data_IF_365778897559
#
_entry.id   IF_365778897559
#
_cell.length_a   1.000
_cell.length_b   1.000
_cell.length_c   1.000
_cell.angle_alpha   90.00
_cell.angle_beta   90.00
_cell.angle_gamma   90.00
#
_symmetry.space_group_name_H-M   'P 1'
#
loop_
_entity.id
_entity.type
_entity.pdbx_description
1 polymer ?
#
# COMPACT_ATOMS: atom_id res chain seq x y z
N UNK A 1 9.83 -57.41 19.95
CA UNK A 1 8.92 -56.89 19.05
C UNK A 1 8.68 -55.07 19.53
N UNK A 2 9.91 -54.84 20.20
CA UNK A 2 10.42 -53.09 20.51
C UNK A 2 10.61 -52.48 19.12
N UNK A 3 11.88 -52.78 18.48
CA UNK A 3 12.74 -52.22 17.57
C UNK A 3 12.27 -51.67 16.18
N UNK A 4 11.20 -53.04 15.68
CA UNK A 4 10.52 -52.81 14.38
C UNK A 4 9.59 -51.61 14.58
N UNK A 5 9.05 -51.27 15.87
CA UNK A 5 8.21 -50.10 15.91
C UNK A 5 8.72 -49.03 15.87
N UNK A 6 10.22 -48.72 16.71
CA UNK A 6 10.65 -47.62 15.92
C UNK A 6 11.02 -47.23 14.78
N UNK A 7 11.17 -48.47 14.26
CA UNK A 7 11.82 -48.16 12.38
C UNK A 7 11.01 -47.66 11.32
N UNK A 8 9.53 -48.49 11.95
CA UNK A 8 8.57 -48.21 11.36
C UNK A 8 7.87 -46.48 11.72
N UNK A 9 8.17 -46.00 12.41
CA UNK A 9 7.73 -44.98 13.03
C UNK A 9 9.20 -43.83 12.69
N UNK A 10 10.34 -43.84 12.13
CA UNK A 10 11.04 -43.12 11.60
C UNK A 10 10.83 -43.22 9.75
N UNK A 11 10.82 -44.35 9.98
CA UNK A 11 10.22 -43.83 8.18
C UNK A 11 9.05 -43.43 7.88
N UNK A 12 8.22 -43.29 8.76
CA UNK A 12 6.75 -42.69 8.44
C UNK A 12 6.99 -41.68 8.54
N UNK A 13 7.97 -40.62 9.09
CA UNK A 13 8.79 -39.46 9.12
C UNK A 13 9.52 -39.05 8.25
N UNK A 14 10.17 -39.94 7.96
CA UNK A 14 11.33 -39.61 6.09
C UNK A 14 10.30 -39.79 5.43
N UNK A 15 8.93 -39.97 5.04
CA UNK A 15 7.98 -39.62 4.00
C UNK A 15 6.96 -38.66 3.74
N UNK A 16 7.31 -37.72 5.02
CA UNK A 16 6.90 -36.19 5.26
C UNK A 16 7.02 -35.53 5.18
N UNK A 17 8.61 -35.82 4.83
CA UNK A 17 9.27 -34.54 3.58
C UNK A 17 8.94 -34.37 2.33
N UNK A 18 7.35 -34.39 2.16
CA UNK A 18 7.36 -34.40 0.91
C UNK A 18 7.73 -33.27 0.34
N UNK A 19 8.03 -32.90 -0.80
CA UNK A 19 8.43 -31.23 -1.19
C UNK A 19 7.40 -30.12 -0.94
N UNK A 20 7.52 -29.11 -0.28
CA UNK A 20 6.78 -27.81 -0.60
C UNK A 20 6.77 -27.32 -1.60
N UNK A 21 6.26 -28.03 -2.87
CA UNK A 21 5.75 -27.76 -4.26
C UNK A 21 4.84 -26.56 -4.22
N UNK A 22 5.29 -25.21 -4.63
CA UNK A 22 3.97 -24.35 -4.43
C UNK A 22 2.65 -24.82 -5.26
N UNK A 23 1.41 -24.63 -4.80
CA UNK A 23 0.16 -25.17 -5.21
C UNK A 23 -0.38 -24.51 -6.16
N UNK A 24 -0.91 -25.16 -6.45
CA UNK A 24 -1.58 -24.86 -8.23
C UNK A 24 -2.29 -23.47 -8.39
N UNK A 25 -2.69 -23.25 -8.80
CA UNK A 25 -3.92 -22.06 -9.21
C UNK A 25 -5.12 -22.61 -9.21
N UNK A 26 -5.79 -23.58 -9.39
CA UNK A 26 -7.27 -24.31 -9.58
C UNK A 26 -7.54 -24.42 -7.98
N UNK A 27 -5.94 -25.09 -7.28
CA UNK A 27 -6.23 -25.77 -6.03
C UNK A 27 -6.44 -24.33 -5.07
N UNK A 28 -5.59 -23.44 -5.06
CA UNK A 28 -5.48 -22.18 -4.50
C UNK A 28 -7.36 -21.28 -4.46
N UNK A 29 -7.75 -21.12 -5.84
CA UNK A 29 -8.87 -21.10 -6.33
C UNK A 29 -10.29 -21.67 -5.38
N UNK A 30 -9.91 -22.53 -5.35
CA UNK A 30 -11.10 -23.71 -4.95
C UNK A 30 -11.22 -23.73 -3.23
N UNK A 31 -9.75 -23.65 -2.34
CA UNK A 31 -9.76 -23.40 -1.66
C UNK A 31 -10.27 -22.21 -0.47
N UNK A 32 -9.76 -21.16 -1.27
CA UNK A 32 -10.30 -19.80 -1.06
C UNK A 32 -11.82 -19.51 -1.17
N UNK A 33 -12.02 -20.43 -2.23
CA UNK A 33 -13.78 -20.48 -2.54
C UNK A 33 -14.79 -21.02 -1.13
N UNK A 34 -14.24 -22.04 -0.39
CA UNK A 34 -14.68 -22.49 0.08
C UNK A 34 -14.57 -22.13 1.80
N UNK A 35 -14.02 -21.08 1.43
CA UNK A 35 -14.04 -20.33 3.18
C UNK A 35 -14.83 -19.02 2.94
N UNK A 36 -15.46 -18.92 1.44
CA UNK A 36 -16.39 -17.28 1.28
C UNK A 36 -17.54 -17.73 1.89
N UNK A 37 -18.45 -16.83 2.59
CA UNK A 37 -19.65 -17.05 2.67
C UNK A 37 -20.66 -17.56 1.31
N UNK A 38 -21.92 -17.65 1.47
CA UNK A 38 -22.47 -17.88 0.42
C UNK A 38 -22.88 -16.62 -0.79
N UNK A 39 -22.86 -15.27 -0.01
CA UNK A 39 -22.59 -14.04 -1.13
C UNK A 39 -21.34 -14.08 -1.75
N UNK A 40 -20.17 -13.94 -0.82
CA UNK A 40 -18.84 -14.13 -1.07
C UNK A 40 -18.38 -15.46 -2.28
N UNK A 41 -18.74 -16.26 -2.25
CA UNK A 41 -18.52 -17.18 -3.29
C UNK A 41 -19.49 -17.02 -4.55
N UNK A 42 -20.48 -16.40 -4.94
CA UNK A 42 -21.14 -15.82 -5.89
C UNK A 42 -20.08 -14.83 -6.71
N UNK A 43 -19.83 -14.09 -5.83
CA UNK A 43 -19.03 -12.77 -6.40
C UNK A 43 -17.84 -13.42 -6.59
N UNK A 44 -16.67 -14.38 -6.07
CA UNK A 44 -15.63 -15.02 -6.60
C UNK A 44 -15.83 -15.65 -7.75
N UNK A 45 -17.09 -16.37 -8.24
CA UNK A 45 -16.93 -16.70 -8.98
C UNK A 45 -17.10 -16.17 -10.20
N UNK A 46 -17.68 -14.79 -10.45
CA UNK A 46 -17.92 -13.91 -11.17
C UNK A 46 -16.82 -13.13 -11.38
N UNK A 47 -15.48 -13.03 -10.48
CA UNK A 47 -14.36 -12.47 -10.33
C UNK A 47 -13.69 -13.17 -10.96
N UNK A 48 -13.69 -14.01 -10.92
CA UNK A 48 -12.74 -15.44 -11.26
C UNK A 48 -12.85 -15.44 -13.13
N UNK A 49 -14.05 -15.48 -13.45
CA UNK A 49 -14.19 -15.33 -14.94
C UNK A 49 -13.55 -13.77 -15.53
N UNK A 50 -13.53 -12.67 -14.76
CA UNK A 50 -13.17 -11.70 -15.46
C UNK A 50 -11.66 -11.65 -15.33
N UNK A 51 -10.97 -12.52 -14.30
CA UNK A 51 -9.95 -12.56 -14.09
C UNK A 51 -9.12 -13.57 -15.21
N UNK A 52 -9.62 -14.41 -15.79
CA UNK A 52 -9.46 -15.10 -16.92
C UNK A 52 -8.98 -13.78 -18.32
N UNK A 53 -10.54 -13.19 -18.65
CA UNK A 53 -10.36 -12.18 -19.42
C UNK A 53 -9.40 -10.91 -19.46
N UNK A 54 -9.18 -10.55 -17.84
CA UNK A 54 -8.24 -9.73 -18.02
C UNK A 54 -6.92 -10.12 -18.23
N UNK A 55 -6.59 -11.15 -17.56
CA UNK A 55 -5.27 -11.75 -17.71
C UNK A 55 -4.80 -11.87 -18.92
N UNK A 56 -5.86 -12.86 -19.89
CA UNK A 56 -5.40 -12.70 -21.52
C UNK A 56 -5.22 -11.10 -21.86
N UNK A 57 -5.83 -10.20 -21.78
CA UNK A 57 -5.99 -9.06 -22.72
C UNK A 57 -4.65 -8.77 -22.31
N UNK A 58 -4.44 -8.35 -20.69
CA UNK A 58 -3.16 -8.29 -20.25
C UNK A 58 -1.95 -8.79 -20.76
N UNK A 59 -1.85 -10.08 -21.26
CA UNK A 59 -1.30 -11.04 -21.63
C UNK A 59 -1.09 -10.45 -23.32
N UNK A 60 -1.90 -10.38 -24.18
CA UNK A 60 -1.83 -9.70 -25.16
C UNK A 60 -1.18 -8.59 -25.28
N UNK A 61 -1.47 -7.39 -24.55
CA UNK A 61 -1.04 -5.84 -24.21
C UNK A 61 0.78 -6.13 -24.11
N UNK A 62 0.61 -7.06 -23.10
CA UNK A 62 2.35 -7.16 -22.58
C UNK A 62 3.37 -8.28 -23.34
N UNK A 63 3.12 -8.54 -24.85
CA UNK A 63 3.49 -9.72 -25.57
C UNK A 63 3.82 -11.31 -24.90
N UNK A 64 3.10 -11.49 -23.98
CA UNK A 64 3.22 -13.14 -23.09
C UNK A 64 2.12 -14.09 -23.17
N UNK A 65 2.63 -14.65 -23.00
CA UNK A 65 1.60 -16.52 -23.02
C UNK A 65 0.37 -16.05 -21.39
N UNK A 66 -0.44 -16.00 -21.56
CA UNK A 66 -1.70 -16.11 -19.91
C UNK A 66 -1.48 -17.49 -19.31
N UNK A 67 -1.67 -16.91 -17.69
CA UNK A 67 -1.14 -18.16 -16.92
C UNK A 67 -1.95 -19.49 -17.20
N UNK A 68 -1.39 -20.56 -16.73
CA UNK A 68 -2.09 -21.83 -16.53
C UNK A 68 -2.78 -21.79 -15.37
N UNK A 69 -3.33 -23.35 -15.65
CA UNK A 69 -3.75 -24.20 -14.65
C UNK A 69 -3.01 -24.40 -13.47
N UNK A 70 -1.90 -25.22 -14.16
CA UNK A 70 -1.33 -26.24 -13.61
C UNK A 70 0.22 -25.45 -13.01
N UNK A 71 0.43 -23.81 -13.36
CA UNK A 71 1.37 -23.21 -12.51
C UNK A 71 1.58 -23.09 -11.09
N UNK A 72 2.13 -23.17 -10.58
CA UNK A 72 2.83 -23.53 -8.99
C UNK A 72 3.10 -21.70 -8.55
N UNK A 73 2.57 -21.50 -7.44
CA UNK A 73 2.83 -20.38 -7.06
C UNK A 73 3.24 -20.40 -5.49
N UNK A 74 3.71 -19.80 -5.14
CA UNK A 74 4.57 -19.49 -4.12
C UNK A 74 4.01 -18.15 -3.22
N UNK A 75 2.88 -18.40 -2.56
CA UNK A 75 2.28 -17.05 -2.12
C UNK A 75 2.98 -16.46 -1.05
N UNK A 76 2.59 -15.23 -0.65
CA UNK A 76 2.90 -14.45 0.51
C UNK A 76 1.62 -14.11 0.85
N UNK A 77 1.36 -13.65 1.89
CA UNK A 77 -0.36 -13.35 2.72
C UNK A 77 -0.95 -12.42 2.00
N UNK A 78 -0.58 -11.68 1.09
CA UNK A 78 -1.13 -10.28 0.07
C UNK A 78 -0.77 -10.73 -1.31
N UNK A 79 -0.95 -12.16 -1.53
CA UNK A 79 0.32 -12.68 -3.04
C UNK A 79 -0.76 -13.63 -3.80
N UNK A 80 -2.34 -13.88 -3.53
CA UNK A 80 -3.16 -15.12 -3.96
C UNK A 80 -3.70 -14.69 -5.74
N UNK A 81 -2.71 -15.56 -6.68
CA UNK A 81 -3.06 -15.49 -7.53
C UNK A 81 -4.56 -15.52 -8.74
N UNK A 82 -5.34 -15.57 -7.46
CA UNK A 82 -6.61 -15.97 -7.91
C UNK A 82 -7.28 -14.50 -7.70
N UNK A 83 -6.59 -12.76 -6.89
CA UNK A 83 -7.62 -12.30 -7.13
C UNK A 83 -6.38 -11.18 -7.97
N UNK A 84 -7.33 -10.08 -7.85
CA UNK A 84 -7.00 -8.92 -9.02
C UNK A 84 -5.53 -8.28 -7.66
N UNK A 85 -4.95 -7.74 -8.41
CA UNK A 85 -4.09 -7.42 -7.83
C UNK A 85 -3.31 -8.14 -6.19
N UNK A 86 -3.64 -9.34 -6.78
CA UNK A 86 -3.22 -10.17 -5.45
C UNK A 86 -4.11 -10.47 -3.81
N UNK A 87 -4.64 -9.34 -3.61
CA UNK A 87 -5.62 -9.70 -2.54
C UNK A 87 -7.38 -8.70 -2.83
N UNK A 88 -7.26 -8.51 -4.00
CA UNK A 88 -9.11 -7.88 -4.55
C UNK A 88 -9.65 -8.66 -4.70
N UNK A 89 -10.93 -8.65 -4.40
CA UNK A 89 -12.54 -9.70 -5.19
C UNK A 89 -12.90 -8.38 -6.04
N UNK A 90 -12.76 -8.71 -7.48
CA UNK A 90 -13.90 -7.06 -7.94
C UNK A 90 -15.33 -8.40 -8.29
N UNK A 91 -16.46 -6.66 -8.40
CA UNK A 91 -17.63 -7.01 -8.35
C UNK A 91 -17.81 -7.39 -10.15
N UNK A 92 -18.70 -7.83 -10.63
CA UNK A 92 -18.97 -7.55 -12.29
C UNK A 92 -19.00 -6.17 -12.72
N UNK A 93 -19.33 -5.02 -11.78
CA UNK A 93 -18.97 -3.53 -12.58
C UNK A 93 -17.63 -3.27 -12.81
N UNK A 94 -16.65 -3.20 -11.53
CA UNK A 94 -15.60 -3.21 -11.57
C UNK A 94 -14.86 -3.92 -12.53
N UNK A 95 -14.75 -5.03 -12.83
CA UNK A 95 -14.76 -6.13 -13.77
C UNK A 95 -14.83 -5.28 -15.09
N UNK A 96 -16.12 -4.91 -15.59
CA UNK A 96 -16.50 -4.31 -16.84
C UNK A 96 -15.77 -3.28 -16.98
N UNK A 97 -15.28 -1.93 -16.38
CA UNK A 97 -14.62 -1.06 -16.94
C UNK A 97 -13.37 -1.65 -16.66
N UNK A 98 -12.21 -2.03 -15.71
CA UNK A 98 -11.22 -2.91 -16.27
C UNK A 98 -10.70 -3.73 -17.49
N UNK A 99 -11.50 -4.35 -18.18
CA UNK A 99 -11.92 -5.11 -19.02
C UNK A 99 -12.34 -4.54 -20.59
N UNK A 100 -12.77 -3.28 -20.69
CA UNK A 100 -12.99 -2.15 -21.55
C UNK A 100 -12.26 -1.56 -21.61
N UNK A 101 -11.42 -0.85 -20.76
CA UNK A 101 -10.47 -0.31 -21.09
C UNK A 101 -9.21 -0.94 -21.35
N UNK A 102 -9.01 -2.34 -20.88
CA UNK A 102 -8.39 -3.35 -21.67
C UNK A 102 -8.09 -3.41 -22.77
N UNK A 103 -9.44 -3.87 -23.40
CA UNK A 103 -9.73 -3.66 -24.91
C UNK A 103 -9.51 -2.49 -25.99
N UNK A 104 -9.84 -1.51 -25.49
CA UNK A 104 -9.25 -0.17 -25.94
C UNK A 104 -7.89 -0.29 -26.28
N UNK A 105 -7.49 -0.09 -24.96
CA UNK A 105 -5.23 -0.16 -24.93
C UNK A 105 -4.83 -1.14 -25.83
N UNK A 106 -5.53 -2.74 -25.87
CA UNK A 106 -5.35 -3.65 -27.25
C UNK A 106 -5.33 -2.86 -28.40
N UNK A 107 -6.50 -2.24 -29.06
CA UNK A 107 -6.93 -1.49 -29.91
C UNK A 107 -6.17 -0.40 -30.14
N UNK A 108 -5.26 -0.04 -29.48
CA UNK A 108 -5.19 1.90 -29.99
C UNK A 108 -3.60 0.73 -30.21
N UNK A 109 -2.63 -0.43 -29.06
CA UNK A 109 -1.93 -1.10 -29.20
C UNK A 109 -1.69 -1.64 -31.09
N UNK A 110 -3.39 -2.10 -32.01
CA UNK A 110 -2.83 -2.77 -32.83
C UNK A 110 -3.17 -1.90 -33.91
N UNK A 111 -3.50 -0.29 -33.42
CA UNK A 111 -3.45 0.70 -34.51
C UNK A 111 -1.80 1.57 -34.46
N UNK A 112 -1.13 0.86 -34.23
CA UNK A 112 0.61 1.62 -33.62
C UNK A 112 0.40 2.89 -33.41
N UNK A 113 -1.22 3.46 -32.39
CA UNK A 113 -1.23 4.37 -31.52
C UNK A 113 -0.33 4.48 -30.41
N UNK A 114 1.06 5.04 -30.51
CA UNK A 114 1.97 5.83 -29.25
C UNK A 114 1.56 6.76 -29.16
N UNK A 115 1.62 7.29 -27.97
CA UNK A 115 1.26 8.80 -27.49
C UNK A 115 0.23 9.50 -26.69
N UNK A 116 0.08 10.33 -26.22
CA UNK A 116 -0.85 10.95 -25.56
C UNK A 116 -1.92 11.25 -25.70
N UNK A 117 -2.57 11.33 -26.68
CA UNK A 117 -3.68 11.65 -27.39
C UNK A 117 -4.79 11.08 -27.43
N UNK A 118 -4.55 9.58 -27.44
CA UNK A 118 -5.07 8.10 -26.96
C UNK A 118 -5.72 8.46 -25.72
N UNK A 119 -4.72 8.91 -25.01
CA UNK A 119 -4.97 8.63 -23.78
C UNK A 119 -5.79 10.03 -23.32
N UNK A 120 -5.55 11.32 -23.93
CA UNK A 120 -6.85 12.67 -23.65
C UNK A 120 -7.99 12.49 -23.55
N UNK A 121 -8.11 11.12 -24.79
CA UNK A 121 -9.83 11.21 -25.65
C UNK A 121 -10.53 10.39 -24.66
N UNK A 122 -9.84 9.22 -24.08
CA UNK A 122 -10.47 8.43 -22.91
C UNK A 122 -10.77 8.80 -21.94
N UNK A 123 -9.34 9.69 -21.60
CA UNK A 123 -9.86 10.44 -20.77
C UNK A 123 -10.80 11.36 -20.09
N UNK A 124 -11.13 11.92 -21.33
CA UNK A 124 -12.30 13.10 -21.47
C UNK A 124 -13.67 12.49 -21.29
N UNK A 125 -13.91 11.32 -21.81
CA UNK A 125 -15.27 10.62 -21.86
C UNK A 125 -15.47 9.87 -20.70
N UNK A 126 -14.41 9.38 -20.14
CA UNK A 126 -14.78 9.36 -18.32
C UNK A 126 -15.00 10.32 -17.22
N UNK A 127 -14.96 11.22 -17.59
CA UNK A 127 -14.80 12.12 -16.31
C UNK A 127 -16.21 13.18 -16.52
N UNK A 128 -17.10 12.22 -16.61
CA UNK A 128 -18.37 13.11 -16.57
C UNK A 128 -19.40 12.66 -16.14
N UNK A 129 -18.79 11.62 -14.77
CA UNK A 129 -19.65 11.07 -13.82
C UNK A 129 -18.80 11.38 -12.64
N UNK A 130 -19.24 12.12 -11.78
CA UNK A 130 -18.83 12.58 -10.20
C UNK A 130 -19.25 13.47 -9.42
N UNK A 131 -19.70 13.22 -8.51
CA UNK A 131 -20.04 14.08 -7.11
C UNK A 131 -19.27 13.89 -5.85
N UNK A 132 -18.91 14.88 -5.26
CA UNK A 132 -17.86 15.45 -4.37
C UNK A 132 -18.31 16.50 -3.02
N UNK A 133 -17.58 15.94 -2.11
CA UNK A 133 -17.65 17.03 -0.69
C UNK A 133 -16.85 16.06 0.07
N UNK A 134 -16.33 17.04 0.99
CA UNK A 134 -15.52 17.40 2.32
C UNK A 134 -15.51 18.03 3.55
N UNK A 135 -15.26 18.05 4.51
CA UNK A 135 -14.18 16.91 4.77
C UNK A 135 -14.27 17.21 6.92
N UNK A 136 -14.23 16.16 7.76
CA UNK A 136 -12.71 15.97 8.85
C UNK A 136 -13.29 14.68 9.84
N UNK A 137 -12.08 14.13 10.08
CA UNK A 137 -11.79 12.94 10.73
C UNK A 137 -12.33 11.75 10.60
N UNK A 138 -12.42 10.85 9.97
CA UNK A 138 -13.95 9.62 8.87
C UNK A 138 -14.52 9.60 10.59
N UNK A 139 -16.03 9.84 9.77
CA UNK A 139 -17.19 9.49 10.46
C UNK A 139 -17.23 8.30 10.08
N UNK A 140 -16.50 7.13 9.87
CA UNK A 140 -16.80 5.76 9.69
C UNK A 140 -16.69 5.59 11.12
N UNK A 141 -17.38 4.60 11.60
CA UNK A 141 -17.35 3.78 13.24
C UNK A 141 -18.45 2.16 13.27
N UNK A 142 -16.75 1.46 13.59
CA UNK A 142 -17.15 -0.10 13.26
C UNK A 142 -17.95 -0.24 14.65
N UNK A 143 -19.29 -1.17 14.37
CA UNK A 143 -19.81 -1.45 15.62
C UNK A 143 -19.65 -2.95 15.88
N UNK A 144 -19.49 -3.64 16.64
CA UNK A 144 -19.03 -5.30 16.77
C UNK A 144 -20.50 -5.64 16.80
N UNK A 145 -20.91 -5.99 15.74
CA UNK A 145 -22.29 -7.36 15.91
C UNK A 145 -22.03 -8.85 16.04
N UNK A 146 -22.79 -9.39 17.06
CA UNK A 146 -23.04 -10.68 16.67
C UNK A 146 -24.12 -11.69 15.79
N UNK A 147 -24.21 -11.08 15.11
CA UNK A 147 -25.33 -11.63 14.17
C UNK A 147 -25.40 -10.38 12.57
N UNK A 148 -25.39 -10.59 11.68
CA UNK A 148 -25.48 -9.87 10.07
C UNK A 148 -26.72 -10.58 9.87
N UNK A 149 -27.59 -11.58 10.49
CA UNK A 149 -29.23 -11.26 10.00
C UNK A 149 -29.86 -10.26 9.53
N UNK A 150 -29.99 -10.08 7.69
CA UNK A 150 -30.92 -8.69 7.20
C UNK A 150 -30.20 -7.52 7.23
N UNK A 151 -28.87 -7.51 7.41
CA UNK A 151 -28.08 -6.56 7.46
C UNK A 151 -26.65 -6.37 6.65
N UNK A 152 -25.93 -5.11 6.03
CA UNK A 152 -24.75 -5.07 5.76
C UNK A 152 -23.58 -5.11 6.84
N UNK A 153 -22.50 -5.64 6.47
CA UNK A 153 -21.26 -5.72 7.30
C UNK A 153 -20.09 -6.63 6.88
N UNK A 154 -19.02 -6.34 7.92
CA UNK A 154 -17.69 -6.93 7.58
C UNK A 154 -17.76 -8.47 8.62
N UNK A 155 -17.39 -9.21 7.48
CA UNK A 155 -17.22 -10.12 8.30
C UNK A 155 -15.84 -10.88 8.07
N UNK A 156 -15.20 -10.46 9.21
CA UNK A 156 -13.55 -10.60 9.30
C UNK A 156 -13.58 -12.33 10.19
N UNK A 157 -12.64 -13.02 9.05
CA UNK A 157 -12.48 -14.05 9.13
C UNK A 157 -11.05 -14.18 9.30
N UNK A 158 -10.64 -15.40 9.96
CA UNK A 158 -9.04 -16.59 9.62
C UNK A 158 -8.84 -17.23 8.42
N UNK A 159 -9.01 -16.90 6.96
CA UNK A 159 -8.97 -17.44 5.70
C UNK A 159 -7.59 -17.65 5.33
N UNK A 160 -7.44 -18.08 4.34
CA UNK A 160 -5.83 -18.08 3.37
C UNK A 160 -5.40 -17.03 2.47
N UNK A 161 -4.98 -16.66 3.84
CA UNK A 161 -3.94 -15.27 2.93
C UNK A 161 -4.96 -14.16 3.83
N UNK A 162 -4.48 -12.65 3.42
CA UNK A 162 -4.76 -11.79 3.35
C UNK A 162 -5.72 -10.83 2.01
N UNK A 163 -7.21 -10.68 2.08
CA UNK A 163 -7.79 -10.25 0.65
C UNK A 163 -9.52 -9.86 1.67
N UNK A 164 -9.83 -8.80 0.67
CA UNK A 164 -10.87 -7.88 0.60
C UNK A 164 -11.60 -7.55 -0.77
N UNK A 165 -12.96 -7.42 -0.88
CA UNK A 165 -13.86 -6.71 -2.07
C UNK A 165 -13.41 -5.32 -1.94
N UNK A 166 -12.77 -4.59 -2.86
CA UNK A 166 -13.27 -3.25 -3.59
C UNK A 166 -14.91 -2.45 -3.24
N UNK A 167 -15.05 -1.99 -2.00
CA UNK A 167 -16.33 -0.98 -1.57
C UNK A 167 -16.97 -1.94 -1.14
N UNK A 168 -18.22 -1.67 -0.51
CA UNK A 168 -19.64 -2.21 -0.13
C UNK A 168 -20.12 -2.60 -1.74
N UNK A 169 -19.93 -3.76 -1.67
CA UNK A 169 -20.30 -4.93 -2.62
C UNK A 169 -22.16 -4.92 -2.77
N UNK A 170 -22.76 -5.22 -1.32
CA UNK A 170 -24.72 -5.36 -1.21
C UNK A 170 -25.19 -4.51 -0.19
N UNK A 171 -26.10 -4.34 -0.33
CA UNK A 171 -26.74 -3.55 1.04
C UNK A 171 -27.59 -3.94 2.30
N UNK A 172 -27.70 -5.74 1.76
CA UNK A 172 -28.23 -6.49 2.46
C UNK A 172 -27.74 -7.52 3.24
N UNK A 173 -26.46 -8.46 2.35
CA UNK A 173 -25.45 -9.34 2.38
C UNK A 173 -24.22 -9.05 3.55
N UNK A 174 -23.42 -9.53 3.86
CA UNK A 174 -22.15 -9.36 5.06
C UNK A 174 -21.22 -9.56 3.72
N UNK A 175 -20.36 -8.64 3.75
CA UNK A 175 -18.88 -8.95 2.76
C UNK A 175 -17.78 -9.55 3.67
N UNK A 176 -17.44 -10.24 3.09
CA UNK A 176 -16.28 -11.04 3.49
C UNK A 176 -14.51 -10.29 3.55
N UNK A 177 -13.95 -10.40 4.91
CA UNK A 177 -12.50 -9.79 4.86
C UNK A 177 -11.44 -10.87 5.76
N UNK A 178 -10.63 -11.34 4.81
CA UNK A 178 -9.58 -12.24 5.17
C UNK A 178 -8.38 -11.88 5.55
N UNK A 179 -8.47 -12.37 7.35
CA UNK A 179 -7.31 -11.86 7.88
C UNK A 179 -6.83 -13.11 8.38
N UNK A 180 -6.08 -13.48 7.27
CA UNK A 180 -5.06 -15.28 7.68
C UNK A 180 -4.04 -14.83 8.61
N UNK A 181 -2.98 -16.29 8.40
CA UNK A 181 -2.00 -15.94 9.23
C UNK A 181 -0.96 -15.35 8.91
N UNK A 182 -0.32 -14.28 9.48
CA UNK A 182 0.51 -13.38 9.15
C UNK A 182 -0.43 -12.18 8.46
N UNK A 183 -1.09 -11.87 8.71
CA UNK A 183 -2.35 -10.46 8.30
C UNK A 183 -2.42 -9.96 9.42
N UNK A 184 -1.83 -10.07 10.57
CA UNK A 184 -2.70 -9.29 11.76
C UNK A 184 -1.41 -7.97 12.33
N UNK A 185 -1.13 -8.08 11.42
CA UNK A 185 -0.10 -6.72 11.60
C UNK A 185 -1.57 -5.27 11.64
N UNK A 186 -1.58 -4.21 12.14
CA UNK A 186 -2.14 -3.45 12.30
C UNK A 186 -2.56 -2.65 11.15
N UNK A 187 -1.16 -2.44 10.38
CA UNK A 187 -1.29 -1.84 8.74
C UNK A 187 -2.06 -2.59 8.30
N UNK A 188 -1.89 -4.02 8.28
CA UNK A 188 -2.55 -4.95 6.79
C UNK A 188 -3.79 -5.23 7.65
N UNK A 189 -4.30 -5.22 8.76
CA UNK A 189 -5.86 -5.43 8.79
C UNK A 189 -6.47 -4.02 8.47
N UNK A 190 -5.80 -2.70 8.65
CA UNK A 190 -6.33 -1.58 7.93
C UNK A 190 -5.88 -1.50 6.64
N UNK A 191 -4.97 -2.05 5.72
CA UNK A 191 -5.26 -2.16 4.36
C UNK A 191 -6.22 -3.18 3.92
N UNK A 192 -6.80 -4.57 4.33
CA UNK A 192 -8.18 -5.08 3.91
C UNK A 192 -9.34 -4.49 4.13
N UNK A 193 -9.29 -4.04 5.35
CA UNK A 193 -10.76 -2.70 5.73
C UNK A 193 -10.46 -1.76 4.12
N UNK A 194 -9.32 -1.39 4.13
CA UNK A 194 -9.58 0.09 3.28
C UNK A 194 -10.07 -0.39 1.57
N UNK A 195 -9.68 -1.56 1.68
CA UNK A 195 -10.15 -2.15 0.38
C UNK A 195 -11.72 -2.19 0.90
N UNK A 196 -12.30 -2.78 2.01
CA UNK A 196 -13.47 -3.16 2.14
C UNK A 196 -13.90 -1.94 2.30
N UNK A 197 -13.23 -0.44 2.00
CA UNK A 197 -14.11 0.61 2.48
C UNK A 197 -14.21 1.43 0.68
N UNK A 198 -13.27 0.60 -0.52
CA UNK A 198 -13.75 1.43 -1.64
C UNK A 198 -11.98 1.83 -2.07
N UNK A 199 -10.75 1.63 -0.87
CA UNK A 199 -9.36 2.23 -1.85
C UNK A 199 -8.75 0.50 -2.80
N UNK A 200 -9.06 1.65 -3.72
CA UNK A 200 -7.53 0.46 -4.34
C UNK A 200 -6.26 0.57 -4.12
N UNK A 201 -5.10 0.17 -4.87
CA UNK A 201 -4.03 0.24 -4.73
C UNK A 201 -3.11 1.62 -5.05
N UNK A 202 -2.17 1.68 -4.40
CA UNK A 202 -1.39 3.47 -4.72
C UNK A 202 -0.27 2.88 -5.86
N UNK A 203 -0.06 2.22 -5.94
CA UNK A 203 0.59 1.46 -7.18
C UNK A 203 0.35 1.07 -8.57
N UNK A 204 -1.52 1.45 -8.51
CA UNK A 204 -2.20 1.22 -9.56
C UNK A 204 -3.24 2.33 -9.93
N UNK A 205 -2.81 3.90 -9.10
CA UNK A 205 -3.33 4.82 -9.86
C UNK A 205 -2.51 5.17 -11.41
N UNK A 206 -4.22 5.66 -12.04
CA UNK A 206 -3.48 5.96 -13.32
C UNK A 206 -2.49 7.12 -13.66
N UNK A 207 -1.89 8.13 -12.57
CA UNK A 207 -1.17 8.89 -12.86
C UNK A 207 0.33 8.78 -12.01
N UNK A 208 0.20 6.80 -11.35
CA UNK A 208 1.52 6.60 -10.89
C UNK A 208 2.99 6.25 -11.75
N UNK A 209 2.88 7.01 -13.36
CA UNK A 209 3.77 6.55 -13.83
C UNK A 209 4.75 7.41 -13.76
N UNK A 210 4.46 8.94 -13.24
CA UNK A 210 4.92 9.80 -12.76
C UNK A 210 5.95 9.80 -11.66
N UNK A 211 5.43 8.74 -10.78
CA UNK A 211 6.10 8.52 -9.38
C UNK A 211 7.23 7.35 -9.72
N UNK A 212 6.82 6.23 -10.19
CA UNK A 212 7.43 4.79 -9.82
C UNK A 212 7.46 4.55 -11.43
N UNK A 213 8.68 3.95 -11.49
CA UNK A 213 9.00 3.01 -12.32
C UNK A 213 9.11 1.47 -12.56
N UNK A 214 8.00 1.04 -13.25
CA UNK A 214 7.87 -0.71 -13.36
C UNK A 214 8.41 -1.21 -14.26
N UNK A 215 9.10 -2.27 -13.07
CA UNK A 215 9.84 -3.47 -14.35
C UNK A 215 9.65 -4.61 -14.24
N UNK A 216 8.69 -5.02 -15.74
CA UNK A 216 7.81 -6.19 -15.75
C UNK A 216 8.90 -7.34 -16.45
N UNK A 217 10.05 -7.09 -16.19
CA UNK A 217 10.98 -8.48 -16.82
C UNK A 217 11.17 -8.78 -15.69
N UNK A 218 11.31 -8.27 -14.30
CA UNK A 218 11.81 -8.55 -13.14
C UNK A 218 9.97 -9.62 -12.67
N UNK A 219 9.40 -9.31 -12.87
CA UNK A 219 7.95 -9.64 -12.39
C UNK A 219 8.08 -10.88 -13.15
N UNK A 220 7.12 -12.39 -12.59
CA UNK A 220 6.46 -13.41 -13.17
C UNK A 220 5.39 -13.16 -14.78
N UNK A 221 5.57 -14.01 -15.62
CA UNK A 221 4.91 -13.23 -16.96
C UNK A 221 3.10 -13.68 -16.00
N UNK A 222 2.78 -14.80 -15.79
CA UNK A 222 1.43 -14.91 -15.28
C UNK A 222 1.43 -14.13 -13.74
N UNK A 223 1.74 -13.09 -13.36
CA UNK A 223 1.54 -12.48 -12.76
C UNK A 223 1.69 -10.58 -12.80
N UNK A 224 1.84 -10.37 -14.23
CA UNK A 224 2.22 -9.14 -14.58
C UNK A 224 0.97 -7.87 -14.67
N UNK A 225 -0.44 -8.55 -14.70
CA UNK A 225 -1.63 -8.16 -14.50
C UNK A 225 -1.67 -7.60 -12.95
N UNK A 226 -1.09 -7.61 -12.10
CA UNK A 226 -0.69 -7.03 -10.63
C UNK A 226 -0.50 -5.50 -10.56
N UNK A 227 0.14 -5.20 -12.02
CA UNK A 227 0.56 -4.20 -12.21
C UNK A 227 -0.28 -3.43 -13.51
N UNK A 228 -1.36 -3.52 -13.81
CA UNK A 228 -2.29 -2.77 -14.38
C UNK A 228 -2.73 -1.78 -13.94
N UNK A 229 -2.74 -0.74 -14.45
CA UNK A 229 -3.47 0.74 -13.90
C UNK A 229 -4.95 0.61 -13.94
N UNK A 230 -5.79 0.88 -12.56
CA UNK A 230 -6.91 0.88 -12.43
C UNK A 230 -7.44 2.39 -13.48
N UNK A 231 -8.88 2.09 -13.77
CA UNK A 231 -9.39 2.97 -14.98
C UNK A 231 -9.65 4.76 -14.10
N UNK A 232 -10.00 5.35 -14.92
CA UNK A 232 -10.36 6.87 -14.20
C UNK A 232 -11.92 7.15 -13.59
N UNK A 233 -12.68 5.80 -14.60
CA UNK A 233 -13.73 5.53 -13.56
C UNK A 233 -14.16 4.63 -12.32
N UNK A 234 -12.80 3.82 -11.98
CA UNK A 234 -12.82 3.23 -10.88
C UNK A 234 -12.34 3.99 -9.65
N UNK A 235 -11.02 5.10 -9.83
CA UNK A 235 -10.21 5.31 -8.98
C UNK A 235 -9.98 6.92 -9.65
N UNK A 236 -10.81 7.61 -7.77
CA UNK A 236 -10.69 8.97 -7.04
C UNK A 236 -9.80 9.76 -6.79
N UNK A 237 -8.65 10.36 -7.26
CA UNK A 237 -7.60 10.68 -6.10
C UNK A 237 -8.56 11.93 -5.15
N UNK A 238 -9.15 12.38 -5.42
CA UNK A 238 -10.15 13.95 -5.02
C UNK A 238 -9.15 14.88 -5.46
N UNK A 239 -7.73 14.82 -5.82
CA UNK A 239 -6.59 15.68 -5.71
C UNK A 239 -5.69 15.81 -4.24
N UNK A 240 -5.70 14.30 -4.36
CA UNK A 240 -4.85 13.79 -2.92
C UNK A 240 -3.55 13.46 -4.18
N UNK A 241 -2.39 13.93 -3.73
CA UNK A 241 -1.46 13.62 -4.80
C UNK A 241 -0.82 12.29 -3.93
N UNK A 242 0.21 11.48 -5.14
CA UNK A 242 0.74 9.85 -5.08
C UNK A 242 1.33 10.44 -3.97
N UNK A 243 1.40 9.10 -2.62
CA UNK A 243 1.60 9.24 -1.50
C UNK A 243 2.59 7.58 -1.38
N UNK A 244 4.14 7.85 -1.99
CA UNK A 244 4.55 6.46 -1.63
C UNK A 244 4.74 5.92 -0.14
N UNK A 245 4.28 6.51 0.69
CA UNK A 245 3.97 5.66 2.35
C UNK A 245 2.69 5.37 2.22
N UNK A 246 1.82 5.51 1.52
CA UNK A 246 0.78 4.97 1.08
C UNK A 246 0.18 3.41 2.27
N UNK A 247 -0.77 2.77 3.01
CA UNK A 247 -0.57 1.64 3.22
C UNK A 247 -0.96 0.67 2.09
N UNK A 248 -1.58 1.30 1.13
CA UNK A 248 -2.11 0.57 -0.09
C UNK A 248 -0.93 0.64 -1.79
N UNK A 249 0.74 0.50 -0.81
CA UNK A 249 1.32 0.98 -1.92
C UNK A 249 2.04 -0.18 -1.49
N UNK A 250 2.48 -1.12 -3.03
CA UNK A 250 2.84 -1.97 -3.29
C UNK A 250 4.37 -2.22 -2.50
N UNK A 251 5.32 -3.20 -1.76
CA UNK A 251 7.31 -3.75 -1.92
C UNK A 251 7.32 -3.17 -3.38
N UNK A 252 8.49 -2.78 -3.11
CA UNK A 252 9.84 -2.36 -3.87
C UNK A 252 9.93 -3.97 -5.24
N UNK A 253 9.67 -5.18 -4.47
CA UNK A 253 9.74 -6.70 -4.96
C UNK A 253 8.76 -7.29 -5.26
N UNK A 254 6.98 -6.97 -4.90
CA UNK A 254 5.84 -7.36 -4.99
C UNK A 254 6.03 -8.37 -6.41
N UNK A 255 5.13 -9.32 -6.56
CA UNK A 255 5.73 -10.45 -7.65
C UNK A 255 7.16 -10.95 -8.59
N UNK A 256 8.03 -10.12 -7.79
CA UNK A 256 8.99 -10.51 -8.50
C UNK A 256 9.32 -12.05 -8.60
N UNK A 257 9.76 -12.60 -10.12
CA UNK A 257 10.18 -13.76 -10.27
C UNK A 257 11.58 -14.38 -9.64
N UNK A 258 12.46 -13.19 -9.49
CA UNK A 258 13.95 -13.32 -9.50
C UNK A 258 14.78 -12.33 -8.57
N UNK A 259 13.59 -12.32 -7.07
CA UNK A 259 14.40 -11.16 -5.99
C UNK A 259 14.71 -10.06 -6.03
N UNK A 260 15.03 -9.78 -7.90
CA UNK A 260 15.15 -8.08 -8.24
C UNK A 260 14.02 -7.43 -7.94
N UNK A 261 14.04 -5.91 -7.93
CA UNK A 261 13.36 -5.14 -7.76
C UNK A 261 12.22 -4.83 -9.00
N UNK A 262 11.02 -5.17 -9.19
CA UNK A 262 9.98 -5.50 -9.84
C UNK A 262 9.51 -3.83 -9.96
N UNK A 263 9.69 -3.08 -8.98
CA UNK A 263 9.14 -1.52 -8.80
C UNK A 263 10.04 -0.31 -8.39
N UNK A 264 10.68 0.70 -8.40
CA UNK A 264 11.26 1.62 -8.23
C UNK A 264 10.41 2.92 -8.47
N UNK A 265 10.43 3.42 -7.05
CA UNK A 265 10.32 4.94 -7.12
C UNK A 265 11.26 5.75 -8.21
N UNK A 266 10.93 7.02 -8.87
CA UNK A 266 12.10 7.72 -9.35
C UNK A 266 12.57 8.55 -8.68
N UNK A 267 11.45 9.10 -7.46
CA UNK A 267 12.65 9.91 -5.90
C UNK A 267 13.32 8.54 -4.97
N UNK A 268 14.62 8.41 -5.98
CA UNK A 268 15.43 6.99 -4.98
C UNK A 268 15.05 6.77 -3.53
N UNK A 269 14.88 8.46 -2.86
CA UNK A 269 15.02 8.63 -1.29
C UNK A 269 14.07 7.50 -1.11
N UNK A 270 12.77 7.25 -1.66
CA UNK A 270 11.34 6.23 -1.15
C UNK A 270 11.58 5.04 -1.29
N UNK A 271 12.62 4.30 -2.00
CA UNK A 271 13.02 2.90 -1.96
C UNK A 271 12.57 1.84 -0.91
N UNK A 272 12.99 2.65 0.25
CA UNK A 272 12.60 1.88 1.75
C UNK A 272 11.54 2.00 2.09
N UNK A 273 10.98 3.13 1.37
CA UNK A 273 9.27 3.89 2.24
C UNK A 273 8.29 3.11 1.77
N UNK A 274 8.28 3.14 0.49
CA UNK A 274 6.96 1.67 -0.18
C UNK A 274 7.42 0.45 0.60
N UNK A 275 5.61 -0.01 0.72
CA UNK A 275 5.99 -1.42 0.81
C UNK A 275 5.61 -1.45 2.71
N UNK A 276 5.28 -0.15 3.28
CA UNK A 276 5.14 0.13 4.62
C UNK A 276 3.62 -0.65 4.99
N UNK A 277 4.07 -1.70 6.15
CA UNK A 277 3.03 -2.26 7.10
C UNK A 277 2.62 -1.49 8.30
N UNK A 278 2.83 -0.66 8.58
CA UNK A 278 2.76 -0.45 10.07
C UNK A 278 1.06 0.01 10.27
N UNK A 279 0.79 1.15 9.43
CA UNK A 279 -0.65 1.64 9.61
C UNK A 279 -0.72 2.45 8.39
N UNK A 280 -2.19 2.71 8.14
CA UNK A 280 -2.33 4.25 7.50
C UNK A 280 -1.76 5.44 7.22
N UNK A 281 -1.54 5.59 6.58
CA UNK A 281 -0.91 7.29 6.56
C UNK A 281 -2.14 8.61 6.64
N UNK A 282 -2.07 9.89 7.12
CA UNK A 282 -2.61 10.58 6.80
C UNK A 282 -3.12 11.23 5.49
N UNK A 283 -2.80 10.36 4.02
CA UNK A 283 -3.51 10.83 2.95
C UNK A 283 -4.35 9.59 2.23
N UNK A 284 -4.31 8.39 3.11
CA UNK A 284 -4.99 6.90 3.07
C UNK A 284 -6.50 7.24 3.78
N UNK A 285 -6.63 7.99 4.93
CA UNK A 285 -7.38 8.43 6.22
C UNK A 285 -7.69 9.52 5.45
N UNK A 286 -7.73 10.62 4.41
CA UNK A 286 -8.14 11.89 3.83
C UNK A 286 -8.75 11.28 2.76
N UNK A 287 -8.37 10.47 1.76
CA UNK A 287 -8.97 9.54 0.74
C UNK A 287 -10.39 9.01 1.40
N UNK A 288 -10.33 7.92 2.25
CA UNK A 288 -11.69 7.33 3.12
C UNK A 288 -12.29 8.50 3.24
N UNK A 289 -11.48 9.52 3.94
CA UNK A 289 -12.79 11.25 4.48
C UNK A 289 -13.60 11.47 2.79
N UNK A 290 -12.84 11.36 1.74
CA UNK A 290 -13.52 12.66 1.03
C UNK A 290 -14.00 11.20 0.25
N UNK A 291 -14.91 9.70 -0.01
CA UNK A 291 -15.80 9.21 0.01
C UNK A 291 -16.92 9.37 0.68
N UNK A 292 -16.86 8.90 2.17
CA UNK A 292 -18.01 8.74 2.98
C UNK A 292 -18.11 9.67 3.89
N UNK A 293 -17.36 10.88 4.27
CA UNK A 293 -17.96 11.68 5.24
C UNK A 293 -18.37 14.26 4.62
N UNK A 294 -18.31 13.56 3.79
CA UNK A 294 -19.04 14.26 2.96
C UNK A 294 -19.88 15.42 3.61
N UNK A 295 -20.70 15.30 4.63
CA UNK A 295 -21.61 15.61 5.23
C UNK A 295 -21.26 16.09 6.47
N UNK A 296 -20.50 15.58 7.38
CA UNK A 296 -20.34 15.71 8.89
C UNK A 296 -19.82 16.94 9.41
N UNK A 297 -18.91 17.92 8.52
CA UNK A 297 -18.41 19.07 9.12
C UNK A 297 -18.65 20.24 8.30
N UNK A 298 -19.54 20.75 8.95
CA UNK A 298 -19.70 22.22 8.48
C UNK A 298 -19.59 23.34 10.00
N UNK A 299 -18.41 24.19 9.27
CA UNK A 299 -17.87 24.87 10.72
C UNK A 299 -16.47 25.33 9.86
N UNK A 300 -16.59 26.76 9.87
CA UNK A 300 -15.25 27.59 9.29
C UNK A 300 -13.94 26.84 10.44
N UNK A 301 -12.95 26.39 9.69
CA UNK A 301 -11.63 27.07 9.86
C UNK A 301 -10.64 26.96 8.69
N UNK A 302 -9.97 27.57 7.41
CA UNK A 302 -9.08 26.89 6.71
C UNK A 302 -7.63 26.78 8.26
N UNK A 303 -7.23 25.90 7.61
CA UNK A 303 -5.90 25.32 8.51
C UNK A 303 -5.60 23.80 8.73
N UNK A 304 -4.43 23.54 7.87
CA UNK A 304 -4.31 22.21 7.72
C UNK A 304 -3.88 21.74 9.03
N UNK A 305 -4.79 20.93 10.04
CA UNK A 305 -5.05 20.41 11.39
C UNK A 305 -4.66 19.03 10.77
N UNK A 306 -3.09 18.76 11.79
CA UNK A 306 -2.40 18.08 11.69
C UNK A 306 -2.69 16.77 13.07
N UNK A 307 -3.01 15.75 12.80
CA UNK A 307 -4.19 15.26 13.79
C UNK A 307 -3.52 13.64 13.57
N UNK A 308 -2.04 13.00 14.54
CA UNK A 308 -2.24 11.51 14.84
C UNK A 308 -3.15 11.14 15.82
N UNK A 309 -3.75 10.11 15.97
CA UNK A 309 -4.39 10.02 17.09
C UNK A 309 -4.03 10.13 18.14
N UNK A 310 -5.06 11.01 19.30
CA UNK A 310 -5.38 10.74 20.71
C UNK A 310 -4.19 11.70 21.18
N UNK A 311 -3.24 12.34 20.76
CA UNK A 311 -2.80 13.07 21.39
C UNK A 311 -1.96 14.83 20.24
N UNK A 312 -2.29 15.43 20.33
CA UNK A 312 -1.44 17.23 19.92
C UNK A 312 -0.14 16.92 20.61
N UNK A 313 1.03 16.43 20.12
CA UNK A 313 2.52 16.41 20.34
C UNK A 313 3.00 17.68 20.43
N UNK A 314 3.23 18.11 21.40
CA UNK A 314 4.54 19.53 21.82
C UNK A 314 5.55 19.31 20.52
N UNK A 315 5.77 20.45 20.14
CA UNK A 315 7.23 20.41 19.25
C UNK A 315 8.35 20.68 20.42
N UNK A 316 8.90 19.38 20.41
CA UNK A 316 10.38 19.81 21.17
C UNK A 316 11.46 20.13 20.72
N UNK A 317 11.42 21.70 20.53
CA UNK A 317 12.92 22.33 20.85
C UNK A 317 12.85 22.84 19.12
N UNK A 318 12.65 24.67 19.55
CA UNK A 318 13.35 24.92 18.53
C UNK A 318 14.78 25.43 18.59
N UNK A 319 15.94 25.65 17.80
CA UNK A 319 16.69 26.69 17.86
C UNK A 319 17.41 27.78 16.56
N UNK A 320 17.11 28.73 16.32
CA UNK A 320 17.27 29.42 15.04
C UNK A 320 18.66 29.94 15.05
N UNK A 321 18.72 30.43 13.77
CA UNK A 321 19.60 31.41 13.06
C UNK A 321 20.38 31.15 12.03
N UNK A 322 20.81 31.98 10.86
CA UNK A 322 21.25 31.94 9.66
C UNK A 322 22.83 30.97 9.66
N UNK A 323 23.01 30.33 9.99
CA UNK A 323 24.24 29.81 10.02
C UNK A 323 24.05 28.28 9.98
N UNK A 324 25.10 27.56 9.47
CA UNK A 324 24.93 26.15 9.42
C UNK A 324 25.23 25.39 10.64
N UNK A 325 24.03 25.16 11.44
CA UNK A 325 23.82 24.16 12.61
C UNK A 325 24.33 22.51 12.59
N UNK A 326 24.95 22.15 13.89
CA UNK A 326 24.66 20.84 13.86
C UNK A 326 23.73 20.11 14.74
N UNK A 327 23.01 19.31 14.24
CA UNK A 327 21.86 19.07 15.50
C UNK A 327 22.61 17.02 15.56
N UNK A 328 22.77 17.11 16.56
CA UNK A 328 23.03 14.97 17.07
C UNK A 328 22.05 15.09 18.10
N UNK A 329 20.89 13.97 17.24
CA UNK A 329 19.80 13.56 17.63
C UNK A 329 19.85 12.66 18.51
N UNK A 330 20.24 12.74 19.68
CA UNK A 330 21.11 11.26 20.67
C UNK A 330 20.74 11.24 21.76
N UNK A 331 21.42 12.89 22.54
CA UNK A 331 20.75 12.83 24.40
C UNK A 331 19.67 13.42 24.71
N UNK A 332 19.13 14.69 24.09
CA UNK A 332 18.24 15.43 24.14
C UNK A 332 16.95 15.19 23.80
N UNK A 333 16.49 13.61 23.76
CA UNK A 333 15.30 13.06 23.36
C UNK A 333 14.45 12.53 24.39
N UNK A 334 13.09 13.12 24.63
CA UNK A 334 12.41 12.13 25.65
C UNK A 334 12.06 11.00 25.26
N UNK A 335 12.59 10.08 26.48
CA UNK A 335 12.46 8.42 26.22
C UNK A 335 10.99 8.17 26.55
N UNK A 336 10.33 8.23 25.46
CA UNK A 336 8.78 7.21 25.07
C UNK A 336 8.96 5.87 25.16
N UNK A 337 8.75 4.57 26.14
CA UNK A 337 8.70 3.63 26.24
C UNK A 337 9.35 2.57 25.39
N UNK A 338 10.66 2.03 25.42
CA UNK A 338 11.26 1.50 24.92
C UNK A 338 12.19 2.03 23.98
N UNK A 339 12.06 3.40 23.68
CA UNK A 339 12.86 4.30 22.47
C UNK A 339 13.00 5.51 23.19
N UNK A 340 13.99 6.09 22.12
CA UNK A 340 13.58 7.81 21.94
C UNK A 340 12.85 8.27 20.52
N UNK A 341 11.85 9.13 20.60
CA UNK A 341 11.07 9.64 19.80
C UNK A 341 11.19 10.90 19.57
N UNK A 342 11.37 11.66 18.74
CA UNK A 342 11.42 13.06 18.62
C UNK A 342 10.76 13.55 17.21
N UNK A 343 9.88 14.84 17.54
CA UNK A 343 9.49 15.24 16.26
C UNK A 343 10.61 16.39 16.14
N UNK A 344 11.38 16.81 15.25
CA UNK A 344 11.79 18.45 14.83
C UNK A 344 11.20 18.89 13.59
N UNK A 345 11.24 20.33 13.85
CA UNK A 345 10.60 21.41 12.94
C UNK A 345 12.26 22.46 12.65
N UNK A 346 12.82 22.05 11.23
CA UNK A 346 13.67 23.09 11.05
C UNK A 346 12.99 24.37 10.10
N UNK A 347 13.06 25.90 10.75
CA UNK A 347 12.73 26.69 9.85
C UNK A 347 13.70 27.37 9.26
N UNK A 348 13.46 27.72 7.83
CA UNK A 348 14.52 28.37 6.98
C UNK A 348 13.71 30.38 7.32
N UNK A 349 12.94 30.95 7.84
CA UNK A 349 12.47 31.73 7.76
C UNK A 349 12.37 32.46 6.41
N UNK A 350 11.38 31.94 5.85
CA UNK A 350 11.10 32.29 4.32
C UNK A 350 12.31 31.94 3.27
N UNK A 351 13.21 30.89 3.63
CA UNK A 351 13.87 30.65 2.41
C UNK A 351 14.12 28.84 2.82
N UNK A 352 14.10 28.32 1.50
CA UNK A 352 14.22 26.67 1.44
C UNK A 352 15.19 26.60 2.72
N UNK A 353 15.33 24.76 3.22
CA UNK A 353 16.60 24.41 3.48
C UNK A 353 16.89 23.13 3.22
N UNK A 354 17.91 23.14 3.26
CA UNK A 354 18.47 21.97 2.81
C UNK A 354 19.41 21.47 4.62
N UNK A 355 19.43 19.99 4.40
CA UNK A 355 19.51 19.16 5.20
C UNK A 355 20.82 18.28 4.75
N UNK A 356 21.80 17.95 5.70
CA UNK A 356 22.88 16.95 5.36
C UNK A 356 23.07 16.20 6.41
N UNK A 357 22.41 14.68 6.15
CA UNK A 357 22.47 13.23 7.49
C UNK A 357 23.94 13.11 6.69
N UNK A 358 24.98 13.59 8.17
CA UNK A 358 26.05 13.28 8.11
C UNK A 358 26.38 11.23 8.12
N UNK A 359 25.70 11.06 9.33
CA UNK A 359 25.08 9.88 9.84
C UNK A 359 24.31 9.60 10.62
N UNK A 360 23.30 7.98 10.23
CA UNK A 360 22.15 8.11 10.41
C UNK A 360 22.31 6.21 10.96
N UNK A 361 22.10 6.23 12.18
CA UNK A 361 21.95 4.62 12.45
C UNK A 361 20.81 4.23 13.42
N UNK A 362 19.93 3.55 12.56
CA UNK A 362 18.26 2.93 12.87
C UNK A 362 18.31 1.52 13.07
N UNK A 363 17.54 1.27 12.88
CA UNK A 363 16.92 -0.48 12.77
C UNK A 363 16.92 -1.01 10.92
N UNK A 364 17.73 -2.25 11.09
CA UNK A 364 17.10 -2.10 9.88
C UNK A 364 16.70 -3.28 9.32
N UNK A 365 16.06 -2.59 8.04
CA UNK A 365 14.80 -3.47 7.23
C UNK A 365 14.77 -2.98 5.92
N UNK A 366 14.27 -4.20 5.45
CA UNK A 366 13.95 -3.60 3.99
C UNK A 366 12.99 -2.51 3.43
N UNK A 367 11.76 -2.72 4.45
CA UNK A 367 11.15 -1.56 4.84
C UNK A 367 10.84 -0.87 6.05
N UNK A 368 11.36 0.18 5.60
CA UNK A 368 11.50 1.83 7.09
C UNK A 368 10.27 1.99 6.77
N UNK A 369 9.64 1.47 8.21
CA UNK A 369 8.51 1.87 8.99
C UNK A 369 8.56 2.76 9.27
N UNK A 370 7.48 3.88 9.47
CA UNK A 370 7.29 5.41 9.81
C UNK A 370 7.92 5.13 11.87
N UNK A 371 7.48 4.62 11.92
CA UNK A 371 7.35 4.42 13.78
C UNK A 371 8.86 3.85 14.22
N UNK A 372 9.73 3.60 13.32
CA UNK A 372 10.94 2.97 13.48
C UNK A 372 12.35 2.97 13.02
N UNK A 373 11.98 4.34 12.50
CA UNK A 373 12.98 5.26 11.79
C UNK A 373 13.16 6.47 11.43
N UNK A 374 13.68 7.15 10.90
CA UNK A 374 13.91 8.80 10.07
C UNK A 374 12.88 9.06 9.10
N UNK A 375 11.69 9.80 9.43
CA UNK A 375 11.08 10.44 8.25
C UNK A 375 11.58 12.14 8.06
N UNK A 376 12.14 12.44 6.68
CA UNK A 376 11.93 13.78 6.76
C UNK A 376 10.97 14.44 6.00
N UNK A 377 9.96 14.95 6.43
CA UNK A 377 9.09 15.82 5.28
C UNK A 377 9.44 16.89 5.06
N UNK A 378 9.76 16.98 3.99
CA UNK A 378 10.91 18.20 3.19
C UNK A 378 9.56 18.54 1.98
N UNK A 379 8.30 17.82 1.62
CA UNK A 379 7.50 18.78 0.30
C UNK A 379 7.20 19.86 1.28
N UNK A 380 6.50 20.66 0.46
CA UNK A 380 4.79 22.05 1.28
C UNK A 380 4.27 21.18 1.81
N UNK A 381 3.50 20.13 0.59
CA UNK A 381 2.43 19.48 1.47
C UNK A 381 3.04 18.61 2.49
N UNK A 382 2.99 19.11 4.04
CA UNK A 382 3.33 17.89 4.88
C UNK A 382 2.35 16.90 4.96
N UNK A 383 1.49 16.36 4.37
CA UNK A 383 0.43 15.71 4.88
C UNK A 383 0.91 14.39 4.08
N UNK A 384 2.61 14.77 2.77
CA UNK A 384 2.69 13.60 2.30
C UNK A 384 3.80 12.40 3.26
N UNK A 385 3.88 11.35 2.70
CA UNK A 385 5.04 10.59 3.41
C UNK A 385 6.35 11.03 2.74
N UNK A 386 7.50 11.88 3.91
CA UNK A 386 8.74 11.75 3.46
C UNK A 386 9.34 10.29 3.63
N UNK A 387 10.92 10.43 2.84
CA UNK A 387 11.34 9.25 2.88
C UNK A 387 11.53 8.91 4.06
N UNK A 388 11.48 7.54 4.09
CA UNK A 388 11.97 6.70 5.64
C UNK A 388 13.24 6.34 5.48
N UNK A 389 14.00 6.38 6.18
CA UNK A 389 15.53 6.08 6.38
C UNK A 389 15.88 4.87 7.12
N UNK A 390 15.98 3.81 7.05
CA UNK A 390 16.58 2.74 8.25
C UNK A 390 17.71 1.94 8.17
N UNK A 391 18.18 1.53 8.60
CA UNK A 391 19.76 0.83 8.85
C UNK A 391 20.59 1.94 8.73
N UNK A 392 21.82 1.82 8.35
CA UNK A 392 22.76 2.43 8.09
C UNK A 392 22.49 3.57 7.22
N UNK A 393 22.70 4.99 7.40
CA UNK A 393 22.47 5.57 6.54
C UNK A 393 23.96 7.14 6.28
N UNK A 394 24.18 7.57 5.36
CA UNK A 394 25.52 8.60 5.19
C UNK A 394 25.61 9.24 4.51
N UNK A 395 25.88 10.71 4.08
CA UNK A 395 25.79 11.66 3.78
C UNK A 395 24.46 11.77 2.75
N UNK A 396 23.27 11.98 3.07
CA UNK A 396 22.28 11.91 2.61
C UNK A 396 21.81 13.53 2.50
N UNK A 397 21.75 14.41 1.23
CA UNK A 397 21.31 15.40 1.51
C UNK A 397 19.90 15.74 0.81
N UNK A 398 18.80 16.72 1.72
CA UNK A 398 17.64 16.57 0.96
C UNK A 398 17.52 18.55 1.07
N UNK A 399 16.46 18.72 0.02
CA UNK A 399 16.26 19.98 -0.11
C UNK A 399 15.07 20.43 0.45
N UNK A 400 14.57 21.20 1.08
CA UNK A 400 12.78 21.52 1.01
C UNK A 400 12.37 22.29 -0.29
N UNK A 401 10.88 22.19 -0.54
CA UNK A 401 10.01 22.88 -1.34
C UNK A 401 9.51 24.44 -0.94
N UNK A 402 9.38 24.75 0.39
CA UNK A 402 9.02 25.64 1.17
C UNK A 402 10.39 25.73 2.69
N UNK A 403 9.74 26.90 3.64
CA UNK A 403 10.67 27.22 4.71
C UNK A 403 10.89 26.03 5.80
N UNK A 404 10.41 24.89 5.56
CA UNK A 404 10.53 24.10 7.05
C UNK A 404 10.64 22.52 6.58
N UNK A 405 11.24 21.82 7.25
CA UNK A 405 11.37 20.30 7.28
C UNK A 405 11.00 19.93 8.78
N UNK A 406 10.36 19.04 8.70
CA UNK A 406 9.92 18.20 9.89
C UNK A 406 10.60 17.05 9.94
N UNK A 407 11.38 16.57 10.55
CA UNK A 407 11.81 15.00 10.87
C UNK A 407 11.10 14.81 12.29
N UNK A 408 10.54 13.11 11.68
CA UNK A 408 10.40 12.07 13.34
C UNK A 408 11.65 11.37 13.13
N UNK A 409 11.94 11.44 14.03
CA UNK A 409 13.09 10.72 14.25
C UNK A 409 12.51 9.23 15.16
N UNK A 410 12.40 7.91 14.99
CA UNK A 410 12.47 6.84 16.81
C UNK A 410 13.55 5.87 16.35
N UNK A 411 14.66 6.46 17.65
CA UNK A 411 15.41 5.06 18.12
C UNK A 411 15.25 4.18 19.06
N UNK A 412 14.64 2.81 19.15
CA UNK A 412 14.54 2.17 19.43
C UNK A 412 15.66 1.31 20.21
N UNK A 413 16.86 1.17 19.75
CA UNK A 413 18.11 1.15 20.31
C UNK A 413 19.02 1.95 21.16
N UNK A 414 19.75 1.82 22.18
CA UNK A 414 20.70 2.76 22.94
C UNK A 414 21.62 2.68 21.81
N UNK A 415 22.40 2.41 20.71
CA UNK A 415 22.79 2.50 19.67
C UNK A 415 22.35 3.30 18.21
N UNK A 416 21.28 3.73 18.22
CA UNK A 416 20.34 4.76 17.77
C UNK A 416 20.66 5.95 17.93
N UNK A 417 21.26 6.49 16.95
CA UNK A 417 21.68 8.27 16.66
C UNK A 417 21.48 8.93 15.39
N UNK A 418 21.17 9.68 15.35
CA UNK A 418 21.00 10.91 13.97
C UNK A 418 21.93 12.33 14.11
N UNK A 419 22.83 12.41 13.39
CA UNK A 419 23.95 13.68 13.07
C UNK A 419 23.52 13.85 12.00
N UNK A 420 22.80 15.50 11.90
CA UNK A 420 22.46 16.27 10.86
C UNK A 420 23.18 17.37 10.81
N UNK A 421 23.27 18.01 9.47
CA UNK A 421 23.87 19.83 9.99
C UNK A 421 22.76 20.23 8.63
N UNK A 422 22.39 21.45 9.03
CA UNK A 422 21.67 22.24 8.29
C UNK A 422 21.70 23.53 7.41
N UNK A 423 21.29 23.93 6.57
CA UNK A 423 21.41 25.90 6.43
C UNK A 423 19.88 25.95 5.44
N UNK A 424 20.42 27.45 5.50
CA UNK A 424 19.14 27.91 3.89
C UNK A 424 19.92 27.40 2.77
N UNK A 425 18.99 27.72 1.64
CA UNK A 425 19.27 27.96 0.44
C UNK A 425 18.26 28.58 -0.30
#
# INVERSE_FOLDING_TARGET
MTVLRQILFTLLCLHIVAAFGGLTRLRIQQQTREELSEHGKKTFDKHQKAMEQLAKLSSQIHGVKPPKDDDKFNMGPMSNPSMYQGDMILTEHQAGYLLNEAKMRLEAKHANKTGTEAEKEIVDKLKRQRNKKHVLETCIRFQKSQSFKGRHGLRIFPGRGCYSNIGPISADNVQDVSIGQGCEWNGIVQHEVSHALGLFHEQSRPDRDDYININLNNVAPNQRHNYDKTTLAESESFGIPYDYGSTMQYDKKSFSANGKLSMVPKNHLYLNTIGQIDKMQFNDIKLLNSIYCHDKCKGDKAGLRIFPGNGCYAVIGNVAIDKPQDVSIGSGCDAFGLGKRCVYEIKGNGKKVQIRIEVGNFYPSERCLPEMALQVKYYKDKTLVGPTFCGRINNQVLTSEDDRILLNYVGTMGSHMLKLKYKTV
#
